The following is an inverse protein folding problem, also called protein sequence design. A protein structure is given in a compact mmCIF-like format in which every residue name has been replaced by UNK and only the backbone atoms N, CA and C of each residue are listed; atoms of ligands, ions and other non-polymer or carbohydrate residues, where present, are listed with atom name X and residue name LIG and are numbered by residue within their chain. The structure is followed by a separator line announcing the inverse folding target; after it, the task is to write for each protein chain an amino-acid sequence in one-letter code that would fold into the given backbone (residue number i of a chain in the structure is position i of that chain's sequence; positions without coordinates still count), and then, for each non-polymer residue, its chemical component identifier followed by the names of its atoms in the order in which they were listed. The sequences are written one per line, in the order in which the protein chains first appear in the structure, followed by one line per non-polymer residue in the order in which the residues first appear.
data_IF_338174946752
#
_entry.id   IF_338174946752
#
_cell.length_a   1.000
_cell.length_b   1.000
_cell.length_c   1.000
_cell.angle_alpha   90.00
_cell.angle_beta   90.00
_cell.angle_gamma   90.00
#
_symmetry.space_group_name_H-M   'P 1'
#
loop_
_entity.id
_entity.type
_entity.pdbx_description
1 polymer ?
#
# COMPACT_ATOMS: atom_id res chain seq x y z
N UNK A 1 -28.16 -7.43 1.63
CA UNK A 1 -26.66 -7.45 1.72
C UNK A 1 -25.62 -7.97 2.39
N UNK A 2 -25.26 -9.02 1.68
CA UNK A 2 -23.82 -9.79 1.63
C UNK A 2 -23.04 -9.48 2.45
N UNK A 3 -22.69 -9.97 3.48
CA UNK A 3 -21.11 -10.09 4.60
C UNK A 3 -20.52 -10.08 3.61
N UNK A 4 -19.45 -8.48 3.95
CA UNK A 4 -18.38 -8.31 3.39
C UNK A 4 -17.35 -10.06 3.99
N UNK A 5 -17.52 -10.73 4.96
CA UNK A 5 -16.65 -11.84 5.00
C UNK A 5 -16.87 -13.13 4.31
N UNK A 6 -18.39 -12.67 3.95
CA UNK A 6 -18.67 -14.08 2.70
C UNK A 6 -18.14 -13.55 1.40
N UNK A 7 -18.08 -12.85 1.03
CA UNK A 7 -17.48 -12.05 -0.16
C UNK A 7 -16.13 -12.48 -0.09
N UNK A 8 -15.32 -12.39 1.05
CA UNK A 8 -13.83 -12.39 0.82
C UNK A 8 -13.84 -13.81 0.92
N UNK A 9 -14.49 -14.93 1.36
CA UNK A 9 -14.20 -16.21 1.53
C UNK A 9 -14.60 -16.66 0.24
N UNK A 10 -15.69 -16.15 -0.93
CA UNK A 10 -15.38 -16.48 -2.20
C UNK A 10 -14.50 -16.38 -3.23
N UNK A 11 -14.04 -14.76 -2.71
CA UNK A 11 -12.58 -14.10 -3.43
C UNK A 11 -11.75 -15.42 -3.06
N UNK A 12 -11.22 -15.51 -1.87
CA UNK A 12 -10.73 -16.56 -1.64
C UNK A 12 -10.13 -18.01 -1.87
N UNK A 13 -11.60 -18.76 -2.45
CA UNK A 13 -12.31 -19.54 -3.12
C UNK A 13 -11.43 -19.89 -4.50
N UNK A 14 -12.02 -18.64 -5.42
CA UNK A 14 -11.63 -17.87 -6.80
C UNK A 14 -10.15 -17.78 -7.14
N UNK A 15 -9.75 -17.71 -5.92
CA UNK A 15 -7.70 -17.27 -5.90
C UNK A 15 -7.04 -18.85 -6.18
N UNK A 16 -7.59 -19.56 -5.96
CA UNK A 16 -6.77 -21.14 -6.38
C UNK A 16 -7.05 -21.17 -8.08
N UNK A 17 -7.84 -20.73 -8.21
CA UNK A 17 -8.14 -20.97 -10.10
C UNK A 17 -7.60 -20.01 -10.45
N UNK A 18 -7.13 -18.78 -9.95
CA UNK A 18 -6.65 -18.22 -10.86
C UNK A 18 -5.52 -18.22 -11.45
N UNK A 19 -5.27 -17.47 -12.81
CA UNK A 19 -3.06 -17.35 -12.89
C UNK A 19 -2.18 -17.10 -11.93
N UNK A 20 -1.38 -16.81 -12.04
CA UNK A 20 -0.30 -15.85 -10.85
C UNK A 20 -0.27 -14.57 -11.27
N UNK A 21 -1.06 -14.31 -12.63
CA UNK A 21 -1.15 -12.45 -12.96
C UNK A 21 -2.30 -12.14 -12.18
N UNK A 22 -3.34 -12.62 -12.40
CA UNK A 22 -4.76 -12.67 -11.91
C UNK A 22 -4.42 -12.62 -10.85
N UNK A 23 -3.90 -13.16 -9.67
CA UNK A 23 -3.76 -13.48 -8.10
C UNK A 23 -2.72 -12.30 -7.81
N UNK A 24 -1.64 -11.56 -8.75
CA UNK A 24 -0.66 -10.41 -8.33
C UNK A 24 -1.84 -9.03 -8.35
N UNK A 25 -2.91 -8.91 -9.42
CA UNK A 25 -3.24 -8.27 -9.31
C UNK A 25 -4.65 -7.87 -8.45
N UNK A 26 -5.30 -8.87 -7.83
CA UNK A 26 -6.13 -9.44 -6.92
C UNK A 26 -5.21 -8.58 -5.35
N UNK A 27 -4.25 -9.14 -5.37
CA UNK A 27 -3.45 -8.78 -4.20
C UNK A 27 -2.81 -7.43 -4.10
N UNK A 28 -2.81 -6.94 -5.02
CA UNK A 28 -2.28 -5.19 -5.05
C UNK A 28 -3.63 -4.25 -5.15
N UNK A 29 -4.82 -5.47 -5.44
CA UNK A 29 -6.54 -4.10 -4.94
C UNK A 29 -6.82 -4.53 -4.03
N UNK A 30 -6.85 -5.78 -3.40
CA UNK A 30 -7.83 -6.07 -2.09
C UNK A 30 -6.71 -6.42 -0.83
N UNK A 31 -5.28 -6.03 -0.97
CA UNK A 31 -4.79 -6.79 0.25
C UNK A 31 -3.61 -5.73 0.52
N UNK A 32 -3.92 -5.27 1.59
CA UNK A 32 -2.74 -4.51 2.20
C UNK A 32 -1.72 -5.03 3.16
N UNK A 33 -0.40 -5.12 2.90
CA UNK A 33 0.21 -5.81 3.80
C UNK A 33 1.22 -4.59 4.47
N UNK A 34 1.46 -5.28 5.98
CA UNK A 34 2.72 -4.47 6.77
C UNK A 34 3.80 -5.58 7.89
N UNK A 35 4.87 -5.82 7.27
CA UNK A 35 5.22 -6.62 7.83
C UNK A 35 6.19 -6.21 9.51
N UNK A 36 6.90 -6.81 10.30
CA UNK A 36 7.30 -6.65 11.45
C UNK A 36 8.64 -5.85 10.55
N UNK A 37 9.36 -6.10 9.83
CA UNK A 37 9.96 -5.16 9.48
C UNK A 37 9.60 -3.84 8.41
N UNK A 38 9.90 -2.59 7.92
CA UNK A 38 9.13 -2.66 7.17
C UNK A 38 9.58 -2.42 5.59
N UNK A 39 10.64 -3.29 5.12
CA UNK A 39 10.79 -3.49 3.80
C UNK A 39 10.95 -2.18 3.23
N UNK A 40 11.50 -0.74 3.70
CA UNK A 40 11.25 0.10 2.67
C UNK A 40 12.18 0.07 1.54
N UNK A 41 11.77 0.52 -0.22
CA UNK A 41 13.41 0.80 -0.38
C UNK A 41 13.94 1.59 -0.78
N UNK A 42 14.96 1.99 -0.20
CA UNK A 42 15.57 3.09 0.52
C UNK A 42 16.55 3.62 -0.65
N UNK A 43 16.51 3.70 -1.97
CA UNK A 43 16.57 4.28 -3.06
C UNK A 43 15.79 5.73 -2.94
N UNK A 44 14.14 5.07 -2.44
CA UNK A 44 12.79 6.52 -2.69
C UNK A 44 12.76 7.12 -1.19
N UNK A 45 12.27 8.18 -1.54
CA UNK A 45 11.41 8.62 -0.46
C UNK A 45 10.22 7.56 0.11
N UNK A 46 9.66 8.36 1.62
CA UNK A 46 8.39 8.18 1.90
C UNK A 46 7.63 8.23 1.01
N UNK A 47 6.92 9.27 0.16
CA UNK A 47 6.34 9.76 -0.95
C UNK A 47 6.42 8.78 -2.37
N UNK A 48 7.70 8.43 -2.25
CA UNK A 48 7.68 7.20 -3.33
C UNK A 48 7.62 6.07 -2.51
N UNK A 49 7.71 5.23 -1.86
CA UNK A 49 7.68 4.64 -1.09
C UNK A 49 6.28 3.93 -0.96
N UNK A 50 4.89 5.02 -1.34
CA UNK A 50 4.07 4.84 -0.83
C UNK A 50 3.42 4.69 -2.17
N UNK A 51 3.68 5.73 -3.19
CA UNK A 51 3.19 5.52 -4.20
C UNK A 51 2.98 4.56 -5.51
N UNK A 52 4.06 3.61 -4.97
CA UNK A 52 4.77 2.72 -6.12
C UNK A 52 3.46 2.01 -6.20
N UNK A 53 2.60 1.31 -4.92
CA UNK A 53 1.53 0.42 -5.05
C UNK A 53 0.25 1.11 -6.40
N UNK A 54 -0.12 2.24 -6.38
CA UNK A 54 -0.60 3.02 -7.15
C UNK A 54 -0.35 3.10 -8.36
N UNK A 55 1.19 3.07 -8.83
CA UNK A 55 1.78 2.93 -10.13
C UNK A 55 1.96 2.07 -10.44
N UNK A 56 2.36 0.60 -10.03
CA UNK A 56 1.93 -0.54 -10.13
C UNK A 56 -0.03 -1.13 -10.55
N UNK A 57 -0.44 -0.42 -10.00
CA UNK A 57 -2.26 -0.55 -10.29
C UNK A 57 -2.32 0.29 -11.79
N UNK A 58 -1.43 0.79 -12.37
CA UNK A 58 -1.92 1.65 -13.49
C UNK A 58 -1.94 3.12 -13.14
N UNK A 59 -1.67 3.61 -12.03
CA UNK A 59 -2.44 4.78 -11.89
C UNK A 59 -0.99 5.78 -12.40
N UNK A 60 -1.59 7.05 -12.67
CA UNK A 60 -0.96 8.15 -13.51
C UNK A 60 -0.10 8.41 -12.09
N UNK A 61 1.49 8.74 -12.70
CA UNK A 61 2.41 9.31 -11.26
C UNK A 61 1.92 11.09 -10.93
N UNK A 62 1.35 11.33 -11.64
CA UNK A 62 0.66 12.34 -10.58
C UNK A 62 -0.60 12.65 -9.44
N UNK A 63 -1.18 11.32 -10.06
CA UNK A 63 -2.19 11.16 -9.19
C UNK A 63 -1.83 10.18 -7.83
N UNK A 64 -0.73 9.86 -8.68
CA UNK A 64 -0.11 8.27 -7.22
C UNK A 64 0.25 9.71 -6.43
N UNK A 65 1.23 10.61 -6.65
CA UNK A 65 1.49 11.33 -5.71
C UNK A 65 0.97 11.87 -5.08
N UNK A 66 -0.64 12.34 -5.43
CA UNK A 66 -1.25 13.64 -4.65
C UNK A 66 -1.59 12.50 -3.33
N UNK A 67 -2.66 11.13 -3.63
CA UNK A 67 -3.25 9.82 -3.14
C UNK A 67 -2.29 9.28 -1.98
N UNK A 68 -0.94 9.25 -2.16
CA UNK A 68 0.17 9.33 -1.22
C UNK A 68 0.43 10.63 -0.37
N UNK A 69 0.76 11.52 -0.69
CA UNK A 69 0.89 12.71 0.20
C UNK A 69 -0.52 12.79 1.52
N UNK A 70 -2.01 12.45 0.73
CA UNK A 70 -2.79 12.72 1.53
C UNK A 70 -2.96 11.39 2.81
N UNK A 71 -2.60 10.34 2.22
CA UNK A 71 -2.52 9.05 3.60
C UNK A 71 -1.05 9.31 4.20
N UNK A 72 -0.19 9.97 3.64
CA UNK A 72 0.75 10.35 4.45
C UNK A 72 0.69 11.31 5.57
N UNK A 73 -0.04 12.36 5.18
CA UNK A 73 -0.85 13.53 6.39
C UNK A 73 -1.57 12.92 7.20
N UNK A 74 -2.18 11.52 6.79
CA UNK A 74 -3.11 11.00 7.81
C UNK A 74 -2.48 10.06 8.99
N UNK A 75 -1.23 9.52 8.47
CA UNK A 75 -0.26 9.16 9.11
C UNK A 75 0.49 9.87 10.56
N UNK A 76 0.53 11.15 10.13
CA UNK A 76 1.42 12.63 11.02
C UNK A 76 2.67 12.54 10.28
N UNK A 77 3.03 12.57 8.55
CA UNK A 77 4.14 12.55 7.98
C UNK A 77 4.23 13.58 6.73
N UNK A 78 3.80 14.70 6.71
CA UNK A 78 3.25 15.26 6.01
C UNK A 78 4.71 16.27 5.47
N UNK A 79 5.34 16.64 6.95
CA UNK A 79 7.18 17.21 6.27
C UNK A 79 8.17 15.80 6.46
N UNK A 80 7.66 15.10 6.07
CA UNK A 80 8.23 13.74 5.80
C UNK A 80 8.56 13.21 5.03
N UNK A 81 7.81 13.53 4.02
CA UNK A 81 7.45 13.12 2.78
C UNK A 81 8.35 12.94 1.51
N UNK A 82 9.38 13.74 1.61
CA UNK A 82 10.53 13.97 0.49
C UNK A 82 12.01 13.43 1.61
N UNK A 83 11.89 12.62 2.81
CA UNK A 83 12.74 11.91 3.15
C UNK A 83 12.82 10.39 2.54
N UNK A 84 14.54 10.13 2.99
CA UNK A 84 14.57 8.88 2.46
C UNK A 84 14.66 7.90 3.89
N UNK A 85 14.20 6.37 3.80
CA UNK A 85 14.49 5.68 5.49
C UNK A 85 15.32 5.62 5.94
N UNK A 86 16.42 6.26 5.71
CA UNK A 86 17.67 6.55 6.43
C UNK A 86 17.42 7.82 7.24
N UNK A 87 16.69 8.59 7.10
CA UNK A 87 16.58 9.74 7.35
C UNK A 87 15.46 9.95 8.34
N UNK A 88 14.64 8.58 8.67
CA UNK A 88 13.24 8.13 9.50
C UNK A 88 14.17 7.76 10.53
N UNK A 89 13.21 7.27 11.86
CA UNK A 89 13.04 6.90 12.80
C UNK A 89 12.33 5.38 12.66
N UNK A 90 12.45 5.02 13.71
CA UNK A 90 11.80 3.37 13.46
C UNK A 90 10.16 3.51 13.88
N UNK A 91 9.56 4.08 14.31
CA UNK A 91 8.52 4.53 14.26
C UNK A 91 7.70 5.49 12.76
N UNK A 92 8.67 6.15 12.66
CA UNK A 92 8.02 6.73 10.94
C UNK A 92 8.60 6.11 9.85
N UNK A 93 9.17 5.11 9.96
CA UNK A 93 9.69 4.07 9.12
C UNK A 93 7.77 2.82 8.95
N UNK A 94 7.79 2.85 10.02
CA UNK A 94 6.37 1.99 10.37
C UNK A 94 5.21 2.51 9.51
N UNK A 95 4.90 3.81 10.46
CA UNK A 95 4.19 4.81 9.57
C UNK A 95 4.13 4.36 8.03
N UNK A 96 5.28 4.62 7.50
CA UNK A 96 5.29 4.61 5.98
C UNK A 96 4.82 3.46 5.61
N UNK A 97 5.26 2.56 5.80
CA UNK A 97 4.75 1.02 5.54
C UNK A 97 3.11 0.79 6.05
N UNK A 98 2.89 1.18 6.82
CA UNK A 98 0.91 1.45 7.16
C UNK A 98 0.24 2.21 6.14
N UNK A 99 1.27 3.51 5.44
CA UNK A 99 0.64 4.08 4.32
C UNK A 99 0.49 3.50 3.35
N UNK A 100 1.86 3.15 3.17
CA UNK A 100 1.89 2.23 1.54
C UNK A 100 0.88 1.03 1.68
N UNK A 101 0.53 0.30 2.62
CA UNK A 101 -0.10 -0.96 2.61
C UNK A 101 -1.87 -0.51 2.53
N UNK A 102 -2.59 0.83 3.06
CA UNK A 102 -3.18 1.29 2.72
C UNK A 102 -3.79 2.32 1.75
N UNK A 103 -2.86 2.68 0.90
CA UNK A 103 -2.44 3.69 -0.23
C UNK A 103 -3.79 3.07 -1.30
N UNK A 104 -3.90 1.91 -1.81
CA UNK A 104 -4.62 1.34 -2.61
C UNK A 104 -6.46 1.62 -1.94
N UNK A 105 -6.43 1.69 -0.68
CA UNK A 105 -7.98 0.99 0.11
C UNK A 105 -8.50 -0.28 -0.15
N UNK A 106 -7.62 -0.97 0.19
CA UNK A 106 -7.55 -2.46 0.45
C UNK A 106 -8.57 -2.82 1.36
N UNK A 107 -9.50 -3.79 0.77
CA UNK A 107 -10.95 -4.22 1.26
C UNK A 107 -10.08 -4.94 2.72
N UNK A 108 -8.71 -5.65 3.10
CA UNK A 108 -8.45 -6.14 4.17
C UNK A 108 -7.03 -5.97 4.62
N UNK A 109 -6.41 -5.95 5.55
CA UNK A 109 -5.54 -5.61 6.34
C UNK A 109 -4.85 -6.63 7.19
#
# INVERSE_FOLDING_TARGET
MIPLVERLSIKEAISFSMTNDERAIWRNEDLGFVYQFHHLLPEFTALENVSMSLQISGVSKSNSFERSEEILEKVGLKERINHLPSELSGGERQRVAIARSMVNEPTCF
#
